data_IF_402990712949
#
_entry.id   IF_402990712949
#
_cell.length_a   1.000
_cell.length_b   1.000
_cell.length_c   1.000
_cell.angle_alpha   90.00
_cell.angle_beta   90.00
_cell.angle_gamma   90.00
#
_symmetry.space_group_name_H-M   'P 1'
#
loop_
_entity.id
_entity.type
_entity.pdbx_description
1 polymer ?
#
# COMPACT_ATOMS: atom_id res chain seq x y z
N UNK A 1 44.72 27.79 39.19
CA UNK A 1 45.79 27.87 38.20
C UNK A 1 44.60 27.48 36.88
N UNK A 2 44.69 28.26 36.28
CA UNK A 2 43.98 27.76 34.82
C UNK A 2 44.81 26.78 33.96
N UNK A 3 45.32 25.91 33.52
CA UNK A 3 45.89 25.50 32.76
C UNK A 3 45.21 25.19 31.00
N UNK A 4 45.99 26.38 30.57
CA UNK A 4 45.48 27.01 28.85
C UNK A 4 46.22 25.48 28.17
N UNK A 5 45.21 24.52 27.58
CA UNK A 5 46.04 23.55 26.99
C UNK A 5 46.42 24.08 25.25
N UNK A 6 47.18 24.41 24.46
CA UNK A 6 47.53 24.87 23.60
C UNK A 6 47.12 23.78 22.53
N UNK A 7 45.37 23.73 22.14
CA UNK A 7 45.01 23.05 20.63
C UNK A 7 45.64 23.23 19.32
N UNK A 8 46.74 22.22 18.77
CA UNK A 8 47.37 22.08 17.68
C UNK A 8 46.17 22.58 16.08
N UNK A 9 46.48 23.35 15.56
CA UNK A 9 45.47 23.74 14.17
C UNK A 9 45.06 22.82 14.01
N UNK A 10 45.76 21.54 13.36
CA UNK A 10 45.70 19.63 13.04
C UNK A 10 44.41 18.90 13.61
N UNK A 11 44.08 19.41 14.73
CA UNK A 11 43.46 18.46 16.11
C UNK A 11 42.30 19.19 15.85
N UNK A 12 42.09 20.68 15.00
CA UNK A 12 40.85 21.09 14.60
C UNK A 12 40.32 20.54 13.51
N UNK A 13 40.94 20.24 12.77
CA UNK A 13 40.59 19.58 11.32
C UNK A 13 40.30 18.26 11.37
N UNK A 14 40.91 17.87 12.32
CA UNK A 14 41.04 16.60 12.13
C UNK A 14 39.29 15.99 13.12
N UNK A 15 39.03 16.52 13.80
CA UNK A 15 37.84 16.48 14.32
C UNK A 15 36.70 17.08 14.14
N UNK A 16 37.19 18.07 13.11
CA UNK A 16 36.05 18.60 12.15
C UNK A 16 35.47 17.30 11.33
N UNK A 17 36.89 16.92 10.42
CA UNK A 17 36.40 15.91 9.48
C UNK A 17 36.00 14.57 10.03
N UNK A 18 36.38 14.25 11.65
CA UNK A 18 35.57 13.09 12.03
C UNK A 18 34.42 13.74 12.48
N UNK A 19 34.13 14.70 12.92
CA UNK A 19 32.74 14.84 13.02
C UNK A 19 31.73 14.95 11.58
N UNK A 20 32.32 15.20 10.59
CA UNK A 20 31.66 15.68 9.73
C UNK A 20 31.33 14.02 8.90
N UNK A 21 31.94 12.96 9.36
CA UNK A 21 31.49 11.61 8.60
C UNK A 21 30.65 11.36 9.91
N UNK A 22 29.86 11.32 10.99
CA UNK A 22 28.93 11.35 11.86
C UNK A 22 28.06 12.02 11.19
N UNK A 23 28.09 12.86 10.43
CA UNK A 23 26.74 13.50 9.78
C UNK A 23 26.27 13.20 8.63
N UNK A 24 26.29 11.83 8.48
CA UNK A 24 25.90 11.41 7.12
C UNK A 24 25.09 10.13 7.41
N UNK A 25 24.25 10.31 7.89
CA UNK A 25 22.99 9.58 8.15
C UNK A 25 21.90 9.57 6.93
N UNK A 26 22.35 8.75 5.74
CA UNK A 26 21.90 7.64 4.65
C UNK A 26 20.49 7.46 4.85
N UNK A 27 19.41 7.92 5.07
CA UNK A 27 18.07 7.28 4.79
C UNK A 27 18.27 6.50 3.25
N UNK A 28 17.95 5.50 3.35
CA UNK A 28 17.71 4.05 2.30
C UNK A 28 17.37 4.99 0.99
N UNK A 29 16.90 4.57 0.05
CA UNK A 29 16.83 5.62 -1.02
C UNK A 29 15.24 4.51 -1.27
N UNK A 30 13.76 4.95 -1.90
CA UNK A 30 12.86 4.36 -1.51
C UNK A 30 13.04 3.56 -3.51
N UNK A 31 12.34 2.45 -3.82
CA UNK A 31 12.76 2.10 -5.06
C UNK A 31 11.74 2.51 -5.57
N UNK A 32 11.20 2.31 -7.39
CA UNK A 32 10.72 2.28 -7.89
C UNK A 32 9.53 1.66 -7.71
N UNK A 33 9.31 0.14 -7.17
CA UNK A 33 8.05 -0.05 -6.83
C UNK A 33 6.98 -0.08 -5.79
N UNK A 34 8.59 0.52 -4.57
CA UNK A 34 7.82 1.48 -3.56
C UNK A 34 7.07 2.28 -3.32
N UNK A 35 7.22 3.15 -4.51
CA UNK A 35 6.63 4.13 -5.27
C UNK A 35 4.88 4.28 -5.53
N UNK A 36 4.63 3.20 -6.27
CA UNK A 36 3.57 2.67 -5.86
C UNK A 36 2.73 2.09 -4.96
N UNK A 37 3.06 1.87 -3.95
CA UNK A 37 2.34 1.10 -2.56
C UNK A 37 1.96 2.71 -2.08
N UNK A 38 0.65 2.97 -1.42
CA UNK A 38 0.12 3.92 -0.80
C UNK A 38 -0.33 3.07 0.89
N UNK A 39 0.72 4.29 1.78
CA UNK A 39 -0.06 4.35 3.07
C UNK A 39 -1.79 4.66 3.33
N UNK A 40 -2.14 3.89 4.25
CA UNK A 40 -3.30 3.87 4.63
C UNK A 40 -3.59 4.18 6.22
N UNK A 41 -4.47 4.33 6.69
CA UNK A 41 -5.00 5.19 7.79
C UNK A 41 -5.82 3.86 8.54
N UNK A 42 -5.82 3.53 9.66
CA UNK A 42 -6.99 2.48 10.11
C UNK A 42 -8.45 2.31 9.70
N UNK A 43 -8.77 3.37 9.81
CA UNK A 43 -10.37 3.62 9.02
C UNK A 43 -10.08 2.89 7.87
N UNK A 44 -9.19 3.34 6.62
CA UNK A 44 -9.07 2.99 5.54
C UNK A 44 -8.78 1.34 5.42
N UNK A 45 -8.12 0.93 6.27
CA UNK A 45 -7.97 -1.02 5.97
C UNK A 45 -9.07 -1.25 7.08
N UNK A 46 -9.92 -1.36 7.58
CA UNK A 46 -11.22 -1.96 7.04
C UNK A 46 -11.96 -1.82 6.28
N UNK A 47 -11.79 -0.74 5.38
CA UNK A 47 -12.88 -0.43 3.87
C UNK A 47 -11.99 -1.67 2.81
N UNK A 48 -10.80 -1.57 3.22
CA UNK A 48 -9.55 -2.72 1.98
C UNK A 48 -10.01 -3.80 2.38
N UNK A 49 -10.16 -4.24 3.60
CA UNK A 49 -10.44 -6.03 3.83
C UNK A 49 -11.07 -6.33 2.99
N UNK A 50 -12.96 -5.31 3.12
CA UNK A 50 -14.16 -5.82 2.42
C UNK A 50 -13.45 -5.76 0.33
N UNK A 51 -12.93 -4.60 0.37
CA UNK A 51 -12.52 -4.21 -1.05
C UNK A 51 -11.74 -4.88 -1.91
N UNK A 52 -10.33 -5.10 -1.35
CA UNK A 52 -9.23 -5.82 -1.76
C UNK A 52 -9.19 -6.85 -1.72
N UNK A 53 -7.62 -7.17 -2.49
CA UNK A 53 -7.66 -8.83 -2.20
C UNK A 53 -6.32 -8.43 -0.81
N UNK A 54 -6.40 -9.41 0.00
CA UNK A 54 -4.89 -9.35 0.74
C UNK A 54 -3.69 -10.03 0.29
N UNK A 55 -2.45 -9.65 0.46
CA UNK A 55 -1.72 -10.48 -0.51
C UNK A 55 -1.00 -11.14 0.84
N UNK A 56 -0.10 -10.71 1.68
CA UNK A 56 0.36 -11.10 2.46
C UNK A 56 0.53 -10.02 3.85
N UNK A 57 1.48 -10.66 4.63
CA UNK A 57 1.65 -10.05 6.05
C UNK A 57 3.28 -9.23 5.56
N UNK A 58 3.91 -8.13 5.63
CA UNK A 58 5.36 -7.66 5.07
C UNK A 58 5.63 -6.60 6.79
N UNK A 59 6.85 -6.96 6.68
CA UNK A 59 8.08 -6.53 7.95
C UNK A 59 9.37 -5.49 7.13
N UNK A 60 9.22 -4.39 7.72
CA UNK A 60 10.71 -3.52 7.60
C UNK A 60 11.55 -3.39 9.27
N UNK A 61 13.22 -3.68 8.89
CA UNK A 61 13.98 -3.35 10.07
C UNK A 61 14.76 -2.47 9.50
N UNK A 62 15.29 -1.94 10.86
CA UNK A 62 16.52 -0.78 10.71
C UNK A 62 17.43 -1.41 11.86
N UNK A 63 18.80 -1.14 10.96
CA UNK A 63 19.71 -1.72 11.89
C UNK A 63 20.87 -0.51 12.46
N UNK A 64 20.38 0.57 12.20
CA UNK A 64 21.33 1.84 13.12
C UNK A 64 20.38 2.58 13.62
N UNK A 65 20.70 2.69 15.03
CA UNK A 65 20.23 2.81 16.80
C UNK A 65 20.09 4.00 17.14
N UNK A 66 21.21 4.93 16.23
CA UNK A 66 21.59 6.73 16.77
C UNK A 66 20.21 7.73 16.42
N UNK A 67 19.22 7.22 15.12
CA UNK A 67 18.14 8.24 14.90
C UNK A 67 17.09 7.65 14.80
N UNK A 68 16.15 8.11 15.47
CA UNK A 68 14.48 7.29 15.40
C UNK A 68 14.20 7.48 13.91
N UNK A 69 14.19 8.58 13.68
CA UNK A 69 13.67 9.00 12.43
C UNK A 69 14.49 8.14 11.24
N UNK A 70 15.88 8.28 11.12
CA UNK A 70 16.41 7.46 10.15
C UNK A 70 16.12 6.04 10.32
N UNK A 71 15.96 5.79 11.29
CA UNK A 71 15.54 4.07 11.52
C UNK A 71 14.09 3.93 10.96
N UNK A 72 13.22 4.86 11.55
CA UNK A 72 11.79 4.82 10.91
C UNK A 72 11.25 4.33 9.37
N UNK A 73 12.37 5.70 9.09
CA UNK A 73 12.55 5.64 7.65
C UNK A 73 13.03 4.58 6.92
N UNK A 74 13.90 3.65 6.96
CA UNK A 74 14.73 3.00 6.76
C UNK A 74 13.95 1.58 7.03
N UNK A 75 12.97 1.05 8.44
CA UNK A 75 11.95 0.36 8.37
C UNK A 75 11.04 0.31 7.04
N UNK A 76 10.26 2.18 7.24
CA UNK A 76 9.20 2.41 5.85
C UNK A 76 9.25 1.94 4.66
N UNK A 77 10.69 2.28 4.09
CA UNK A 77 11.18 1.75 2.72
C UNK A 77 11.22 0.51 2.53
N UNK A 78 12.07 -0.27 3.42
CA UNK A 78 11.82 -1.83 3.52
C UNK A 78 10.29 -2.54 3.21
N UNK A 79 9.41 -2.06 4.31
CA UNK A 79 7.97 -2.81 4.25
C UNK A 79 7.48 -2.25 3.09
N UNK A 80 7.75 -0.94 2.26
CA UNK A 80 6.78 -0.49 0.79
C UNK A 80 7.79 -1.30 -0.11
N UNK A 81 9.00 -1.50 -0.25
CA UNK A 81 9.75 -2.47 -1.58
C UNK A 81 8.67 -3.86 -0.99
N UNK A 82 8.83 -3.76 -0.18
CA UNK A 82 8.35 -5.43 -0.02
C UNK A 82 6.76 -5.83 -0.57
N UNK A 83 6.16 -4.80 -0.05
CA UNK A 83 4.75 -4.73 -0.46
C UNK A 83 4.54 -4.42 -1.90
N UNK A 84 5.48 -3.54 -2.44
CA UNK A 84 5.55 -3.31 -4.03
C UNK A 84 6.24 -4.04 -4.42
N UNK A 85 7.38 -5.42 -4.11
CA UNK A 85 7.30 -6.47 -4.42
C UNK A 85 6.51 -7.71 -4.78
N UNK A 86 5.48 -7.64 -3.62
CA UNK A 86 4.11 -8.37 -3.93
C UNK A 86 3.19 -8.39 -4.85
N UNK A 87 3.34 -6.78 -5.77
CA UNK A 87 2.45 -5.88 -6.44
C UNK A 87 1.14 -5.09 -5.76
N UNK A 88 1.49 -5.48 -4.38
CA UNK A 88 0.45 -3.93 -3.62
C UNK A 88 0.43 -2.72 -4.34
N UNK A 89 -1.10 -2.37 -3.92
CA UNK A 89 -1.44 -1.27 -4.00
C UNK A 89 -1.33 -0.17 -2.74
N UNK A 90 -1.83 -0.81 -2.04
CA UNK A 90 -1.94 -0.35 -0.54
C UNK A 90 -1.26 -1.28 0.83
N UNK A 91 -0.73 -0.02 1.68
CA UNK A 91 0.17 -0.81 2.68
C UNK A 91 -0.53 -0.41 4.52
N UNK A 92 -1.12 -1.23 4.86
CA UNK A 92 -1.24 -0.88 6.10
C UNK A 92 -0.62 -1.51 7.00
N UNK A 93 -0.03 0.11 7.91
CA UNK A 93 0.61 -0.47 9.00
C UNK A 93 -0.01 -0.46 10.50
N UNK A 94 0.22 -1.64 11.04
CA UNK A 94 -0.46 -2.13 12.34
C UNK A 94 0.26 -1.90 13.37
N UNK A 95 1.40 -2.25 13.43
CA UNK A 95 2.17 -2.62 14.82
C UNK A 95 3.88 -1.70 14.27
N UNK A 96 4.06 -0.57 15.20
CA UNK A 96 4.86 -0.21 14.97
C UNK A 96 6.21 -0.24 16.29
N UNK A 97 7.66 -0.20 16.17
CA UNK A 97 8.42 0.53 16.92
C UNK A 97 9.14 1.38 15.94
N UNK A 98 10.17 2.09 16.53
CA UNK A 98 10.75 3.06 15.32
C UNK A 98 12.26 2.08 14.52
N UNK A 99 11.71 0.83 14.59
CA UNK A 99 12.87 -0.02 14.34
C UNK A 99 12.29 -1.09 13.25
N UNK A 100 11.19 -0.70 13.79
CA UNK A 100 10.72 -2.42 13.13
C UNK A 100 9.39 -2.12 13.03
N UNK A 101 8.84 -2.09 12.01
CA UNK A 101 7.17 -2.54 11.16
C UNK A 101 6.90 -3.21 10.47
N UNK A 102 5.64 -3.68 10.82
CA UNK A 102 4.61 -4.72 10.78
C UNK A 102 3.67 -4.28 10.08
N UNK A 103 3.34 -4.62 8.43
CA UNK A 103 2.42 -4.66 7.79
C UNK A 103 1.23 -5.15 7.25
N UNK A 104 0.18 -5.30 6.78
CA UNK A 104 -0.81 -5.77 5.91
C UNK A 104 -0.86 -5.18 4.66
N UNK A 105 -0.38 -6.15 3.48
CA UNK A 105 -0.48 -5.51 1.94
C UNK A 105 -1.08 -6.29 1.21
N UNK A 106 -2.08 -5.45 0.30
CA UNK A 106 -2.97 -5.34 -0.30
C UNK A 106 -3.08 -4.83 -1.96
N UNK A 107 -3.88 -5.74 -2.87
CA UNK A 107 -3.52 -5.29 -3.55
C UNK A 107 -5.53 -4.83 -4.28
N UNK A 108 -5.59 -4.07 -4.48
CA UNK A 108 -6.92 -3.18 -4.69
C UNK A 108 -7.02 -2.82 -6.12
N UNK A 109 -7.93 -3.45 -6.98
CA UNK A 109 -8.19 -3.15 -8.00
C UNK A 109 -9.85 -3.63 -8.53
N UNK A 110 -10.69 -2.70 -9.39
CA UNK A 110 -12.22 -2.84 -9.86
C UNK A 110 -12.17 -2.92 -11.37
N UNK A 111 -12.76 -3.83 -11.46
CA UNK A 111 -13.40 -3.85 -12.70
C UNK A 111 -14.63 -2.89 -13.14
N UNK A 112 -14.59 -1.89 -14.02
CA UNK A 112 -15.06 -1.24 -14.68
C UNK A 112 -16.05 -1.32 -16.03
N UNK A 113 -17.32 -0.45 -16.18
CA UNK A 113 -17.54 -0.52 -17.54
C UNK A 113 -17.24 0.11 -18.55
N UNK A 114 -17.72 0.87 -19.58
CA UNK A 114 -17.39 1.99 -20.43
C UNK A 114 -17.44 3.35 -19.70
N UNK A 115 -18.62 3.16 -18.70
CA UNK A 115 -19.11 4.86 -18.39
C UNK A 115 -18.23 4.98 -16.82
N UNK A 116 -17.53 4.19 -16.61
CA UNK A 116 -16.25 3.84 -15.24
C UNK A 116 -16.90 3.75 -14.20
N UNK A 117 -18.18 2.70 -14.29
CA UNK A 117 -18.99 2.43 -13.17
C UNK A 117 -18.50 1.17 -12.54
N UNK A 118 -18.02 0.76 -11.40
CA UNK A 118 -17.45 -0.43 -11.27
C UNK A 118 -18.79 -1.66 -11.42
N UNK A 119 -18.34 -2.86 -12.21
CA UNK A 119 -18.81 -4.05 -12.34
C UNK A 119 -19.24 -4.69 -11.02
N UNK A 120 -20.06 -4.59 -10.02
CA UNK A 120 -20.11 -5.41 -9.04
C UNK A 120 -21.10 -7.08 -9.61
N UNK A 121 -21.46 -8.01 -7.98
CA UNK A 121 -21.92 -9.31 -8.36
C UNK A 121 -23.51 -8.80 -8.82
N UNK A 122 -24.54 -9.56 -9.50
CA UNK A 122 -25.66 -9.30 -10.46
C UNK A 122 -26.19 -10.34 -10.94
N UNK A 123 -27.58 -10.36 -11.60
CA UNK A 123 -28.04 -10.93 -12.28
C UNK A 123 -27.77 -11.33 -13.96
N UNK A 124 -27.81 -11.92 -14.85
CA UNK A 124 -28.07 -11.96 -15.82
C UNK A 124 -29.26 -13.06 -16.56
N UNK A 125 -30.28 -12.66 -17.51
CA UNK A 125 -30.84 -13.80 -18.02
C UNK A 125 -30.08 -14.50 -18.81
N UNK A 126 -30.62 -15.66 -19.45
CA UNK A 126 -30.01 -16.77 -20.60
C UNK A 126 -29.68 -15.56 -21.92
N UNK A 127 -29.80 -14.49 -22.32
CA UNK A 127 -29.52 -13.95 -23.27
C UNK A 127 -28.61 -12.81 -22.94
N UNK A 128 -28.03 -12.83 -21.32
CA UNK A 128 -27.09 -12.22 -21.09
C UNK A 128 -27.41 -10.93 -20.57
N UNK A 129 -28.20 -10.32 -20.54
CA UNK A 129 -29.07 -9.25 -19.93
C UNK A 129 -29.03 -9.03 -18.39
N UNK A 130 -28.61 -7.93 -18.01
CA UNK A 130 -29.01 -7.95 -16.83
C UNK A 130 -30.17 -7.60 -15.91
N UNK A 131 -30.39 -8.02 -15.04
CA UNK A 131 -32.04 -8.21 -14.69
C UNK A 131 -32.13 -7.94 -13.01
N UNK A 132 -32.48 -6.99 -12.89
CA UNK A 132 -32.35 -6.09 -11.39
C UNK A 132 -33.23 -7.50 -10.35
N UNK A 133 -32.67 -7.70 -10.06
CA UNK A 133 -32.85 -9.06 -7.96
C UNK A 133 -32.52 -8.40 -7.23
N UNK A 134 -33.02 -8.82 -6.23
CA UNK A 134 -32.21 -8.14 -4.42
C UNK A 134 -31.20 -9.42 -4.38
N UNK A 135 -31.17 -10.62 -4.71
CA UNK A 135 -30.34 -11.72 -4.39
C UNK A 135 -30.01 -12.21 -5.35
N UNK A 136 -28.87 -13.67 -4.90
CA UNK A 136 -28.30 -14.82 -5.91
C UNK A 136 -29.50 -15.84 -5.41
N UNK A 137 -30.18 -15.83 -4.67
CA UNK A 137 -31.08 -16.91 -4.86
C UNK A 137 -32.41 -16.48 -5.59
N UNK A 138 -32.80 -15.19 -5.45
CA UNK A 138 -33.64 -14.98 -6.91
C UNK A 138 -33.54 -14.97 -7.94
N UNK A 139 -32.22 -14.61 -8.06
CA UNK A 139 -31.05 -14.27 -9.36
C UNK A 139 -31.77 -15.93 -9.74
N UNK A 140 -31.36 -17.12 -9.01
CA UNK A 140 -30.61 -18.70 -9.58
C UNK A 140 -32.66 -19.51 -9.22
N UNK A 141 -33.52 -18.58 -8.69
CA UNK A 141 -34.54 -18.84 -8.82
C UNK A 141 -35.60 -18.75 -9.91
N UNK A 142 -35.14 -17.82 -10.98
CA UNK A 142 -35.68 -17.20 -12.08
C UNK A 142 -35.07 -18.28 -13.07
N UNK A 143 -34.01 -19.16 -12.88
CA UNK A 143 -33.45 -19.78 -13.83
C UNK A 143 -32.34 -18.86 -14.59
N UNK A 144 -32.47 -17.61 -13.91
CA UNK A 144 -31.02 -16.72 -14.59
C UNK A 144 -29.58 -17.26 -14.04
N UNK A 145 -28.69 -16.66 -14.50
CA UNK A 145 -27.40 -16.86 -14.24
C UNK A 145 -26.57 -15.53 -13.01
N UNK A 146 -26.60 -16.37 -11.43
CA UNK A 146 -26.05 -14.74 -10.79
C UNK A 146 -24.12 -15.17 -11.08
N UNK A 147 -23.57 -13.82 -11.31
CA UNK A 147 -22.48 -13.27 -11.19
C UNK A 147 -21.75 -12.47 -9.61
N UNK A 148 -20.48 -13.15 -9.48
CA UNK A 148 -19.50 -12.73 -9.08
C UNK A 148 -18.94 -11.20 -9.43
N UNK A 149 -18.41 -10.57 -8.40
CA UNK A 149 -17.73 -9.28 -8.42
C UNK A 149 -16.72 -9.66 -9.05
N UNK A 150 -16.34 -9.57 -10.43
CA UNK A 150 -14.92 -10.19 -10.86
C UNK A 150 -13.59 -9.29 -9.92
N UNK A 151 -13.14 -10.45 -9.12
CA UNK A 151 -11.62 -10.21 -8.29
C UNK A 151 -10.21 -10.43 -9.63
N UNK A 152 -10.25 -10.91 -10.76
CA UNK A 152 -9.55 -11.06 -11.43
C UNK A 152 -9.83 -10.32 -13.01
N UNK A 153 -8.47 -9.84 -13.45
CA UNK A 153 -8.77 -8.95 -14.97
C UNK A 153 -9.06 -9.86 -16.15
N UNK A 154 -9.18 -11.36 -15.90
CA UNK A 154 -9.39 -12.27 -16.83
C UNK A 154 -11.32 -12.43 -16.77
N UNK A 155 -11.75 -12.44 -15.45
CA UNK A 155 -13.51 -12.29 -15.24
C UNK A 155 -13.65 -11.12 -15.38
N UNK A 156 -12.87 -9.63 -15.92
CA UNK A 156 -13.48 -8.44 -16.06
C UNK A 156 -13.42 -8.40 -17.33
N UNK A 157 -12.83 -8.83 -18.17
CA UNK A 157 -12.15 -8.77 -19.36
C UNK A 157 -13.41 -9.82 -20.38
N UNK A 158 -13.67 -10.61 -19.48
CA UNK A 158 -14.68 -11.66 -20.01
C UNK A 158 -16.08 -11.11 -19.67
N UNK A 159 -16.49 -9.97 -19.32
CA UNK A 159 -17.69 -9.00 -19.18
C UNK A 159 -17.36 -7.61 -19.97
N UNK A 160 -16.71 -7.56 -20.68
CA UNK A 160 -16.12 -6.32 -21.57
C UNK A 160 -16.11 -5.40 -20.65
N UNK A 161 -15.47 -5.46 -19.23
CA UNK A 161 -15.03 -4.57 -18.45
C UNK A 161 -14.17 -4.28 -18.54
N UNK A 162 -12.89 -3.32 -18.30
CA UNK A 162 -11.81 -2.43 -18.39
C UNK A 162 -11.27 -2.85 -17.02
N UNK A 163 -10.28 -3.62 -16.87
CA UNK A 163 -9.59 -3.83 -15.27
C UNK A 163 -9.04 -2.29 -14.64
N UNK A 164 -8.50 -1.76 -13.83
CA UNK A 164 -8.47 -0.81 -12.85
C UNK A 164 -8.23 -1.24 -11.92
N UNK A 165 -6.53 -0.69 -12.07
CA UNK A 165 -5.87 -0.96 -10.23
C UNK A 165 -6.35 0.48 -9.84
N UNK A 166 -6.88 0.15 -8.99
CA UNK A 166 -7.28 1.43 -7.81
C UNK A 166 -6.64 1.81 -6.94
N UNK A 167 -5.57 2.70 -7.31
CA UNK A 167 -4.63 3.36 -6.48
C UNK A 167 -5.47 4.55 -5.56
N UNK A 168 -6.64 4.56 -5.90
CA UNK A 168 -7.26 5.83 -5.31
C UNK A 168 -8.66 5.35 -4.33
N UNK A 169 -8.55 4.55 -3.30
CA UNK A 169 -9.65 4.03 -2.69
C UNK A 169 -10.36 5.54 -2.11
N UNK A 170 -9.49 6.63 -2.05
CA UNK A 170 -9.96 7.76 -0.90
C UNK A 170 -10.92 8.63 -2.12
N UNK A 171 -11.55 8.42 -3.23
CA UNK A 171 -12.79 8.70 -3.60
C UNK A 171 -13.94 8.49 -3.64
N UNK A 172 -14.19 7.66 -2.40
CA UNK A 172 -15.39 7.52 -2.54
C UNK A 172 -16.07 8.97 -1.25
N UNK A 173 -15.33 9.59 -1.44
CA UNK A 173 -16.44 11.28 -0.96
C UNK A 173 -17.50 11.42 -1.62
N UNK A 174 -18.80 10.89 -1.16
CA UNK A 174 -19.99 11.48 -1.80
C UNK A 174 -19.51 13.06 -1.73
N UNK A 175 -19.82 13.18 -2.81
CA UNK A 175 -20.18 14.34 -3.29
C UNK A 175 -21.67 14.64 -2.68
N UNK A 176 -21.76 15.72 -1.32
CA UNK A 176 -22.69 16.29 -0.88
C UNK A 176 -23.29 16.81 -1.55
#
# INVERSE_FOLDING_TARGET
MRRDIPIKPGFVELVCVLASLFFVSCSTHMTTRASGVRLVGPEQAYEMEAQCDFLANVSGKASWFLFSDTAHNNALNEILDQAGELGATHLFVNRANFRMLFGEAYFCANCQNEKGEPIIEGCEDKDGNAVPVKDMAECKGAGNTWFGTPRDQARCEERGGKWVTNKDVLRGEKKK
#
